data_IF_361584055900
#
_entry.id   IF_361584055900
#
_cell.length_a   1.000
_cell.length_b   1.000
_cell.length_c   1.000
_cell.angle_alpha   90.00
_cell.angle_beta   90.00
_cell.angle_gamma   90.00
#
_symmetry.space_group_name_H-M   'P 1'
#
loop_
_entity.id
_entity.type
_entity.pdbx_description
1 polymer ?
#
# COMPACT_ATOMS: atom_id res chain seq x y z
N UNK A 1 -3.53 36.29 13.63
CA UNK A 1 -4.43 35.76 14.77
C UNK A 1 -4.87 34.76 14.45
N UNK A 2 -4.79 33.36 15.18
CA UNK A 2 -5.59 32.40 14.97
C UNK A 2 -7.68 33.01 16.08
N UNK A 3 -8.21 33.06 15.16
CA UNK A 3 -9.94 33.12 15.77
C UNK A 3 -10.08 32.15 16.35
N UNK A 4 -9.95 32.24 18.04
CA UNK A 4 -10.87 31.49 18.81
C UNK A 4 -12.08 30.64 18.66
N UNK A 5 -11.70 29.54 18.07
CA UNK A 5 -12.90 28.44 18.22
C UNK A 5 -13.47 28.20 16.88
N UNK A 6 -12.47 28.21 15.83
CA UNK A 6 -12.40 27.47 14.76
C UNK A 6 -11.26 26.33 14.71
N UNK A 7 -11.80 25.02 14.47
CA UNK A 7 -11.23 23.95 14.67
C UNK A 7 -9.73 23.50 13.53
N UNK A 8 -8.79 22.97 14.37
CA UNK A 8 -7.65 23.56 13.10
C UNK A 8 -7.29 21.89 12.59
N UNK A 9 -6.85 21.77 11.76
CA UNK A 9 -6.46 20.35 11.41
C UNK A 9 -5.13 20.22 10.39
N UNK A 10 -4.53 19.00 11.04
CA UNK A 10 -3.35 18.76 10.48
C UNK A 10 -3.01 17.30 9.79
N UNK A 11 -3.12 17.00 8.36
CA UNK A 11 -2.79 15.71 8.09
C UNK A 11 -1.60 14.92 7.81
N UNK A 12 -1.33 13.79 8.16
CA UNK A 12 -0.01 13.41 7.74
C UNK A 12 0.22 12.56 6.44
N UNK A 13 1.21 12.04 6.37
CA UNK A 13 1.94 11.31 4.89
C UNK A 13 0.87 10.60 4.30
N UNK A 14 -0.38 9.51 5.56
CA UNK A 14 -1.08 8.32 4.85
C UNK A 14 -2.43 8.83 4.18
N UNK A 15 -2.71 9.97 5.17
CA UNK A 15 -3.74 10.74 4.18
C UNK A 15 -3.88 11.36 2.67
N UNK A 16 -2.88 11.93 2.76
CA UNK A 16 -2.07 12.92 1.52
C UNK A 16 -2.61 11.44 0.08
N UNK A 17 -1.26 10.03 0.66
CA UNK A 17 -0.53 8.88 -0.39
C UNK A 17 -1.89 7.87 -0.86
N UNK A 18 -2.93 8.38 0.09
CA UNK A 18 -4.38 7.31 -0.13
C UNK A 18 -5.21 8.30 -0.53
N UNK A 19 -5.25 9.23 -1.02
CA UNK A 19 -6.18 10.44 -1.73
C UNK A 19 -7.63 10.90 -0.34
N UNK A 20 -7.13 10.11 0.94
CA UNK A 20 -7.89 10.19 1.69
C UNK A 20 -8.33 11.67 2.18
N UNK A 21 -7.35 12.83 2.31
CA UNK A 21 -7.44 14.05 2.47
C UNK A 21 -8.46 14.67 1.74
N UNK A 22 -8.40 14.77 0.46
CA UNK A 22 -9.24 15.09 -0.58
C UNK A 22 -10.54 14.37 -0.92
N UNK A 23 -10.80 13.49 -0.40
CA UNK A 23 -11.89 12.77 -0.42
C UNK A 23 -13.42 13.48 1.03
N UNK A 24 -12.42 13.59 2.18
CA UNK A 24 -12.82 14.05 3.30
C UNK A 24 -13.24 15.58 3.26
N UNK A 25 -12.40 16.44 2.14
CA UNK A 25 -12.65 17.61 1.82
C UNK A 25 -13.46 18.03 0.98
N UNK A 26 -13.98 17.45 -0.11
CA UNK A 26 -15.14 17.02 -0.93
C UNK A 26 -16.47 16.32 -0.08
N UNK A 27 -15.95 15.86 0.80
CA UNK A 27 -17.46 15.32 1.15
C UNK A 27 -17.63 16.48 2.32
N UNK A 28 -17.15 17.49 2.67
CA UNK A 28 -17.86 18.21 3.86
C UNK A 28 -16.95 18.10 5.34
N UNK A 29 -16.61 17.19 5.44
CA UNK A 29 -15.79 17.03 6.74
C UNK A 29 -15.24 17.61 7.92
N UNK A 30 -14.29 18.45 6.81
CA UNK A 30 -13.59 19.79 6.95
C UNK A 30 -14.14 20.86 7.35
N UNK A 31 -14.35 21.02 8.83
CA UNK A 31 -14.76 22.57 8.50
C UNK A 31 -14.23 23.81 9.56
N UNK A 32 -12.92 23.54 9.11
CA UNK A 32 -11.94 24.86 9.92
C UNK A 32 -10.90 24.90 9.13
N UNK A 33 -9.75 25.09 9.75
CA UNK A 33 -8.71 25.54 8.85
C UNK A 33 -7.52 24.37 8.71
N UNK A 34 -7.06 23.96 7.58
CA UNK A 34 -6.01 23.01 7.07
C UNK A 34 -4.80 23.34 7.19
N UNK A 35 -3.48 23.36 8.64
CA UNK A 35 -2.48 23.57 8.67
C UNK A 35 -1.77 22.22 8.07
N UNK A 36 -1.02 22.38 6.85
CA UNK A 36 0.26 21.49 6.06
C UNK A 36 2.00 21.93 6.68
N UNK A 37 2.32 20.84 7.13
CA UNK A 37 3.66 21.15 7.81
C UNK A 37 4.62 21.19 6.49
N UNK A 38 5.51 22.66 6.40
CA UNK A 38 6.58 22.19 5.40
C UNK A 38 7.21 20.56 5.11
N UNK A 39 7.61 20.56 7.06
CA UNK A 39 8.79 18.87 6.59
C UNK A 39 7.44 17.71 5.98
N UNK A 40 6.13 18.06 5.49
CA UNK A 40 5.56 16.84 5.08
C UNK A 40 6.03 17.27 3.19
N UNK A 41 6.08 18.43 2.85
CA UNK A 41 5.98 18.58 1.48
C UNK A 41 7.87 18.53 1.18
N UNK A 42 8.68 18.56 1.76
CA UNK A 42 9.91 18.43 1.68
C UNK A 42 10.17 16.95 1.96
N UNK A 43 9.42 16.16 3.11
CA UNK A 43 9.67 14.68 2.73
C UNK A 43 9.30 14.36 1.11
N UNK A 44 8.27 14.33 0.59
CA UNK A 44 7.55 14.23 -0.76
C UNK A 44 8.63 14.75 -1.50
N UNK A 45 9.04 15.65 -1.68
CA UNK A 45 10.25 16.09 -2.44
C UNK A 45 11.13 15.50 -2.74
N UNK A 46 11.57 14.76 -1.36
CA UNK A 46 12.62 14.00 -1.12
C UNK A 46 12.68 12.39 -1.82
N UNK A 47 11.53 12.25 -1.91
CA UNK A 47 11.34 10.80 -2.28
C UNK A 47 11.03 11.09 -3.68
N UNK A 48 10.57 12.03 -4.33
CA UNK A 48 10.47 11.97 -5.71
C UNK A 48 12.16 12.55 -6.55
N UNK A 49 13.14 13.08 -5.44
CA UNK A 49 14.44 13.34 -6.19
C UNK A 49 15.18 12.05 -5.99
N UNK A 50 14.83 11.39 -5.14
CA UNK A 50 14.94 9.49 -5.22
C UNK A 50 14.68 8.65 -6.39
N UNK A 51 13.79 9.55 -7.24
CA UNK A 51 12.72 8.35 -8.10
C UNK A 51 11.82 7.36 -7.90
N UNK A 52 11.42 7.90 -6.28
CA UNK A 52 10.43 7.14 -5.66
C UNK A 52 9.41 7.82 -6.44
N UNK A 53 7.82 6.76 -7.00
CA UNK A 53 6.69 7.26 -7.73
C UNK A 53 5.40 7.59 -6.87
N UNK A 54 6.30 7.60 -5.37
CA UNK A 54 5.36 8.06 -3.91
C UNK A 54 5.75 9.43 -3.55
N UNK A 55 7.09 10.19 -3.99
CA UNK A 55 7.56 11.27 -3.57
C UNK A 55 6.53 11.87 -4.96
N UNK A 56 6.63 11.69 -6.22
CA UNK A 56 6.06 12.87 -7.19
C UNK A 56 4.30 13.01 -6.90
N UNK A 57 3.59 11.09 -6.57
CA UNK A 57 2.35 11.14 -6.30
C UNK A 57 1.86 12.13 -5.19
N UNK A 58 2.72 12.02 -4.24
CA UNK A 58 2.51 13.08 -3.06
C UNK A 58 1.91 14.57 -3.21
N UNK A 59 3.26 14.97 -4.11
CA UNK A 59 3.34 16.32 -4.55
C UNK A 59 1.92 16.68 -5.12
N UNK A 60 2.01 16.01 -5.88
CA UNK A 60 0.37 15.70 -7.19
C UNK A 60 -1.09 15.87 -6.34
N UNK A 61 -1.03 14.94 -4.76
CA UNK A 61 -2.05 15.07 -4.55
C UNK A 61 -2.25 16.40 -3.36
N UNK A 62 -1.24 16.90 -2.77
CA UNK A 62 -1.01 18.05 -2.21
C UNK A 62 -1.76 19.61 -3.14
N UNK A 63 -1.49 19.03 -4.15
CA UNK A 63 -1.69 19.96 -5.57
C UNK A 63 -3.28 20.24 -5.66
N UNK A 64 -3.85 18.77 -5.61
CA UNK A 64 -5.70 19.16 -5.80
C UNK A 64 -6.14 19.19 -4.28
N UNK A 65 -5.58 18.60 -3.27
CA UNK A 65 -5.64 19.14 -1.81
C UNK A 65 -6.12 20.83 -1.52
N UNK A 66 -4.99 21.22 -2.33
CA UNK A 66 -5.12 22.85 -2.30
C UNK A 66 -6.15 23.26 -3.44
N UNK A 67 -6.43 22.69 -4.32
CA UNK A 67 -7.48 23.19 -5.28
C UNK A 67 -8.99 22.51 -4.22
N UNK A 68 -9.16 21.62 -3.78
CA UNK A 68 -10.64 21.28 -3.24
C UNK A 68 -10.42 22.08 -1.75
N UNK A 69 -9.48 22.38 -1.50
CA UNK A 69 -9.68 23.60 -0.12
C UNK A 69 -10.35 24.81 -0.73
N UNK A 70 -9.41 25.17 -2.07
CA UNK A 70 -9.84 26.11 -2.13
C UNK A 70 -11.80 26.66 -3.05
N UNK A 71 -11.78 25.01 -3.83
CA UNK A 71 -13.67 25.07 -4.06
C UNK A 71 -14.32 25.10 -2.65
N UNK A 72 -14.19 24.98 -1.60
CA UNK A 72 -14.71 25.13 -0.42
C UNK A 72 -14.17 25.78 0.45
N UNK A 73 -13.65 26.70 0.40
CA UNK A 73 -13.53 28.15 0.62
C UNK A 73 -12.53 27.63 2.70
N UNK A 74 -11.80 26.73 2.62
CA UNK A 74 -10.83 26.09 3.57
C UNK A 74 -9.77 27.07 3.65
N UNK A 75 -9.24 27.33 4.55
CA UNK A 75 -7.77 27.82 4.62
C UNK A 75 -6.91 27.11 4.67
N UNK A 76 -6.03 27.20 4.15
CA UNK A 76 -5.19 26.43 4.08
C UNK A 76 -3.69 26.87 4.56
N UNK A 77 -2.89 26.71 5.53
CA UNK A 77 -1.83 27.68 6.28
C UNK A 77 -0.21 26.46 5.96
N UNK A 78 0.59 27.04 5.61
CA UNK A 78 1.71 26.08 5.94
C UNK A 78 2.67 26.57 6.55
N UNK A 79 3.27 25.81 7.51
CA UNK A 79 3.93 25.95 8.91
C UNK A 79 4.89 24.96 8.95
N UNK A 80 5.96 25.74 9.54
CA UNK A 80 7.04 24.58 10.00
C UNK A 80 6.83 24.44 11.51
N UNK A 81 7.11 22.51 11.83
CA UNK A 81 6.93 21.93 12.96
C UNK A 81 7.95 22.60 14.03
N UNK A 82 9.11 23.68 13.18
CA UNK A 82 10.16 23.66 14.30
C UNK A 82 10.80 22.95 15.27
N UNK A 83 10.36 21.78 14.23
CA UNK A 83 11.33 20.31 15.16
C UNK A 83 12.50 19.63 14.22
N UNK A 84 13.09 18.80 14.74
CA UNK A 84 13.81 18.09 13.93
C UNK A 84 13.19 16.34 14.17
N UNK A 85 12.89 15.37 13.35
CA UNK A 85 12.82 14.48 13.79
C UNK A 85 13.04 13.60 12.36
N UNK A 86 13.70 12.32 12.43
CA UNK A 86 13.87 11.47 11.09
C UNK A 86 12.71 11.32 10.22
N UNK A 87 11.37 10.91 11.76
CA UNK A 87 10.06 10.44 10.65
C UNK A 87 9.12 11.76 10.88
N UNK A 88 8.87 12.22 9.61
CA UNK A 88 7.57 13.05 10.05
C UNK A 88 6.44 12.62 10.11
N UNK A 89 5.67 11.92 10.50
CA UNK A 89 4.77 11.21 11.21
C UNK A 89 5.08 11.86 12.76
N UNK A 90 6.20 11.63 12.45
CA UNK A 90 6.19 12.17 14.43
C UNK A 90 6.14 13.94 14.66
N UNK A 91 6.55 14.17 13.35
CA UNK A 91 6.36 15.89 13.21
C UNK A 91 5.09 16.65 13.56
N UNK A 92 4.29 16.06 12.77
CA UNK A 92 2.83 16.06 12.47
C UNK A 92 2.15 15.96 14.06
N UNK A 93 2.73 14.61 14.51
CA UNK A 93 2.16 14.12 16.21
C UNK A 93 2.32 15.62 16.95
N UNK A 94 3.63 15.81 16.81
CA UNK A 94 4.35 16.77 18.08
C UNK A 94 3.73 18.03 18.02
N UNK A 95 3.45 18.47 16.49
CA UNK A 95 2.82 19.66 15.96
C UNK A 95 1.01 20.17 16.30
N UNK A 96 0.73 18.63 16.21
CA UNK A 96 -0.71 18.42 17.01
C UNK A 96 -1.07 18.47 18.07
N UNK A 97 0.13 17.90 19.19
CA UNK A 97 -0.01 18.44 20.28
C UNK A 97 0.41 19.41 21.03
N UNK A 98 1.09 20.08 20.30
CA UNK A 98 1.85 21.85 20.86
C UNK A 98 0.49 22.58 20.63
N UNK A 99 0.04 22.30 19.78
CA UNK A 99 -0.94 23.37 18.96
C UNK A 99 -2.30 22.97 19.19
N UNK A 100 -2.83 21.97 19.95
CA UNK A 100 -4.04 21.35 20.10
C UNK A 100 -5.11 21.19 18.82
N UNK A 101 -4.38 21.19 17.61
CA UNK A 101 -4.88 20.76 16.69
C UNK A 101 -4.96 19.29 16.14
N UNK A 102 -6.35 18.75 15.54
CA UNK A 102 -6.65 18.00 14.95
C UNK A 102 -5.94 16.64 13.61
N UNK A 103 -4.85 16.00 14.42
CA UNK A 103 -4.21 15.20 13.63
C UNK A 103 -5.27 14.40 12.47
N UNK A 104 -5.14 14.52 11.38
CA UNK A 104 -5.95 13.29 10.04
C UNK A 104 -4.88 12.02 9.75
N UNK A 105 -5.14 11.20 9.91
CA UNK A 105 -4.53 9.97 9.53
C UNK A 105 -5.34 9.22 8.83
N UNK A 106 -4.51 7.93 8.16
CA UNK A 106 -5.24 6.61 7.30
C UNK A 106 -4.48 5.46 8.06
N UNK A 107 -3.62 6.00 9.00
CA UNK A 107 -2.76 4.84 9.68
C UNK A 107 -3.21 4.49 10.76
N UNK A 108 -3.10 2.98 11.47
CA UNK A 108 -3.48 3.03 12.51
C UNK A 108 -2.93 3.25 13.50
N UNK A 109 -1.61 2.64 12.96
CA UNK A 109 -0.27 3.12 13.93
C UNK A 109 -0.01 4.51 14.30
N UNK A 110 -0.20 5.54 13.57
CA UNK A 110 -0.35 7.16 13.67
C UNK A 110 -1.56 7.03 14.51
N UNK A 111 -2.76 6.07 14.32
CA UNK A 111 -4.02 6.65 15.58
C UNK A 111 -3.63 6.66 16.52
N UNK A 112 -3.29 4.90 17.31
CA UNK A 112 -3.12 5.03 18.19
C UNK A 112 -1.59 5.63 19.20
N UNK A 113 -0.42 6.22 18.32
CA UNK A 113 0.02 6.39 19.23
C UNK A 113 0.21 8.57 19.47
N UNK A 114 -0.41 8.47 18.87
CA UNK A 114 -1.70 10.33 18.96
C UNK A 114 -2.29 10.17 19.93
N UNK A 115 -3.14 9.06 20.09
CA UNK A 115 -4.13 8.97 21.15
C UNK A 115 -3.50 8.77 22.32
N UNK A 116 -2.15 7.71 22.47
CA UNK A 116 -1.54 7.36 23.51
C UNK A 116 -1.12 8.73 24.21
N UNK A 117 -0.84 9.88 23.63
CA UNK A 117 -0.44 11.23 24.07
C UNK A 117 -0.95 12.39 24.14
N UNK A 118 -2.50 11.68 24.19
CA UNK A 118 -3.76 13.03 24.36
C UNK A 118 -4.11 13.44 23.19
N UNK A 119 -3.46 13.64 21.86
CA UNK A 119 -3.56 14.42 20.48
C UNK A 119 -5.06 13.85 20.02
N UNK A 120 -5.73 14.03 19.69
CA UNK A 120 -6.94 14.64 19.41
C UNK A 120 -7.08 13.96 17.62
N UNK A 121 -7.57 12.95 17.26
CA UNK A 121 -7.54 12.02 16.03
C UNK A 121 -8.82 12.44 14.98
N UNK A 122 -8.70 12.51 14.13
CA UNK A 122 -9.40 11.88 12.58
C UNK A 122 -8.96 10.83 12.21
N UNK A 123 -9.40 9.85 12.53
CA UNK A 123 -8.80 8.47 12.11
C UNK A 123 -10.43 8.42 10.92
N UNK A 124 -9.66 8.15 9.63
CA UNK A 124 -10.17 7.95 8.79
C UNK A 124 -9.72 6.41 7.40
N UNK A 125 -10.10 5.35 7.32
CA UNK A 125 -9.82 4.55 6.75
C UNK A 125 -10.03 4.74 5.26
N UNK A 126 -8.93 3.88 4.55
CA UNK A 126 -8.90 4.49 3.01
C UNK A 126 -9.57 4.08 2.84
N UNK A 127 -10.19 4.46 1.82
CA UNK A 127 -10.78 3.23 0.57
C UNK A 127 -9.93 2.20 -0.13
N UNK A 128 -11.01 1.04 0.46
CA UNK A 128 -10.19 -0.22 -0.52
C UNK A 128 -10.91 -0.42 -1.72
N UNK A 129 -9.85 -0.02 -2.87
CA UNK A 129 -9.75 -0.16 -4.03
C UNK A 129 -9.21 -1.58 -4.22
N UNK A 130 -10.29 -2.66 -4.93
CA UNK A 130 -10.36 -3.84 -5.18
C UNK A 130 -9.74 -3.80 -6.23
N UNK A 131 -8.48 -4.81 -6.39
CA UNK A 131 -8.16 -5.28 -7.76
C UNK A 131 -9.68 -5.93 -8.63
N UNK A 132 -9.90 -5.35 -9.75
CA UNK A 132 -10.71 -6.09 -10.23
C UNK A 132 -10.48 -6.75 -11.54
N UNK A 133 -9.27 -5.79 -11.96
CA UNK A 133 -8.95 -6.74 -13.69
C UNK A 133 -7.73 -7.48 -13.37
N UNK A 134 -7.12 -7.85 -12.24
CA UNK A 134 -6.52 -8.99 -12.48
C UNK A 134 -7.08 -10.14 -11.79
N UNK A 135 -7.98 -9.72 -10.77
CA UNK A 135 -8.57 -10.41 -10.28
C UNK A 135 -9.41 -11.33 -11.11
N UNK A 136 -9.44 -11.20 -12.20
CA UNK A 136 -10.58 -11.89 -13.34
C UNK A 136 -9.71 -13.16 -14.07
N UNK A 137 -8.85 -13.00 -13.25
CA UNK A 137 -7.63 -13.86 -14.32
C UNK A 137 -7.37 -15.39 -13.33
N UNK A 138 -7.71 -14.78 -11.81
CA UNK A 138 -7.56 -15.93 -10.50
C UNK A 138 -9.02 -16.84 -10.29
N UNK A 139 -8.80 -18.05 -10.39
CA UNK A 139 -9.54 -18.69 -9.86
C UNK A 139 -8.94 -18.89 -8.31
N UNK A 140 -9.62 -20.20 -8.24
CA UNK A 140 -9.66 -21.13 -6.19
C UNK A 140 -8.33 -21.74 -6.29
N UNK A 141 -8.02 -22.51 -7.91
CA UNK A 141 -6.99 -23.36 -8.03
C UNK A 141 -5.46 -22.53 -9.46
N UNK A 142 -6.01 -21.23 -9.69
CA UNK A 142 -4.96 -20.21 -10.16
C UNK A 142 -3.67 -20.05 -8.80
N UNK A 143 -2.46 -20.80 -9.41
CA UNK A 143 -1.36 -20.19 -8.62
C UNK A 143 -0.84 -18.66 -8.81
N UNK A 144 -0.82 -18.71 -9.92
CA UNK A 144 -0.03 -17.23 -10.52
C UNK A 144 -0.33 -17.08 -12.11
N UNK A 145 -0.54 -15.96 -12.09
CA UNK A 145 -1.00 -15.27 -13.69
C UNK A 145 0.43 -14.41 -14.23
N UNK A 146 0.39 -15.05 -15.84
CA UNK A 146 1.09 -14.55 -16.58
C UNK A 146 0.76 -13.67 -17.78
N UNK A 147 0.94 -12.29 -17.63
CA UNK A 147 0.05 -11.44 -18.62
C UNK A 147 1.62 -10.68 -19.69
N UNK A 148 0.96 -10.85 -20.85
CA UNK A 148 2.63 -10.25 -21.43
C UNK A 148 1.38 -9.78 -23.13
N UNK A 149 2.12 -8.44 -23.12
CA UNK A 149 1.97 -8.05 -24.56
C UNK A 149 1.97 -8.83 -25.81
N UNK A 150 1.18 -8.74 -26.88
CA UNK A 150 1.20 -9.81 -27.76
C UNK A 150 1.22 -11.73 -27.68
N UNK A 151 1.06 -11.60 -25.95
CA UNK A 151 0.58 -13.07 -26.00
C UNK A 151 -0.57 -13.25 -25.34
N UNK A 152 -1.10 -14.79 -25.20
CA UNK A 152 -2.82 -15.20 -24.60
C UNK A 152 -2.07 -15.16 -23.20
N UNK A 153 -3.17 -14.63 -22.21
CA UNK A 153 -2.69 -14.99 -21.16
C UNK A 153 -2.74 -16.38 -20.34
N UNK A 154 -1.65 -16.27 -19.73
CA UNK A 154 -1.58 -17.38 -18.47
C UNK A 154 -1.74 -17.64 -17.66
N UNK A 155 -2.50 -18.82 -16.87
CA UNK A 155 -2.01 -19.02 -15.30
C UNK A 155 -1.17 -20.37 -15.58
N UNK A 156 -0.85 -20.43 -14.18
CA UNK A 156 -0.69 -21.92 -13.19
C UNK A 156 -1.70 -22.69 -12.52
N UNK A 157 -2.32 -23.58 -12.97
CA UNK A 157 -3.35 -23.99 -11.70
C UNK A 157 -2.96 -25.25 -11.39
N UNK A 158 -2.84 -25.04 -9.97
CA UNK A 158 -3.04 -26.74 -9.65
C UNK A 158 -2.17 -26.48 -7.57
N UNK A 159 -1.12 -27.07 -7.39
CA UNK A 159 -0.20 -26.93 -6.22
C UNK A 159 1.21 -26.67 -6.31
N UNK A 160 2.00 -26.23 -5.43
CA UNK A 160 3.49 -26.18 -5.57
C UNK A 160 3.85 -27.79 -5.70
N UNK A 161 5.09 -28.19 -6.91
CA UNK A 161 5.39 -29.15 -7.54
C UNK A 161 4.04 -29.94 -8.40
N UNK A 162 2.85 -29.98 -8.68
CA UNK A 162 1.96 -30.30 -9.30
C UNK A 162 1.14 -29.40 -9.78
N UNK A 163 1.40 -28.32 -11.04
CA UNK A 163 0.60 -27.40 -11.78
C UNK A 163 0.57 -27.85 -13.33
N UNK A 164 -0.25 -26.92 -13.77
CA UNK A 164 -0.53 -26.82 -15.63
C UNK A 164 -0.80 -25.62 -15.74
N UNK A 165 0.43 -24.93 -16.68
CA UNK A 165 -0.23 -24.03 -17.23
C UNK A 165 -1.35 -24.11 -18.05
N UNK A 166 -2.68 -23.46 -17.97
CA UNK A 166 -3.61 -23.03 -18.40
C UNK A 166 -3.54 -21.47 -19.43
N UNK A 167 -4.31 -21.71 -20.72
CA UNK A 167 -4.35 -20.23 -21.62
C UNK A 167 -5.79 -19.99 -21.26
N UNK A 168 -5.93 -18.74 -20.82
CA UNK A 168 -7.17 -18.48 -20.12
C UNK A 168 -8.09 -17.43 -21.27
N UNK A 169 -7.45 -17.14 -22.22
CA UNK A 169 -8.12 -16.70 -23.12
C UNK A 169 -7.31 -16.58 -24.65
N UNK A 170 -8.04 -16.68 -25.88
CA UNK A 170 -7.14 -17.03 -27.34
C UNK A 170 -6.41 -15.82 -27.49
N UNK A 171 -7.24 -14.85 -27.15
CA UNK A 171 -7.24 -13.72 -27.80
C UNK A 171 -5.53 -12.85 -27.25
N UNK A 172 -4.52 -12.61 -27.38
CA UNK A 172 -3.67 -12.26 -27.04
C UNK A 172 -3.92 -10.41 -26.67
N UNK A 173 -3.16 -9.76 -25.42
CA UNK A 173 -3.73 -8.86 -24.65
C UNK A 173 -2.78 -7.42 -25.59
N UNK A 174 -3.48 -6.31 -25.77
CA UNK A 174 -2.67 -5.49 -26.65
C UNK A 174 -2.04 -4.72 -25.52
N UNK A 175 -1.07 -3.90 -25.79
CA UNK A 175 0.06 -3.01 -24.89
C UNK A 175 -0.58 -2.76 -23.96
N UNK A 176 -1.75 -1.89 -24.31
CA UNK A 176 -2.86 -0.62 -23.53
C UNK A 176 -3.49 -1.73 -22.81
N UNK A 177 -4.05 -2.51 -22.78
CA UNK A 177 -4.77 -3.60 -21.96
C UNK A 177 -3.98 -4.04 -20.67
N UNK A 178 -3.05 -4.53 -20.61
CA UNK A 178 -1.30 -4.51 -20.08
C UNK A 178 -1.02 -3.41 -19.26
N UNK A 179 -1.26 -2.35 -19.91
CA UNK A 179 -0.71 -1.20 -19.18
C UNK A 179 -2.19 -0.58 -17.75
N UNK A 180 -3.19 -0.60 -18.56
CA UNK A 180 -4.86 -0.86 -17.88
C UNK A 180 -4.58 -1.38 -16.84
N UNK A 181 -3.82 -2.49 -16.51
CA UNK A 181 -4.00 -3.60 -15.24
C UNK A 181 -3.07 -3.22 -14.48
N UNK A 182 -1.59 -3.02 -14.94
CA UNK A 182 -0.39 -2.38 -14.11
C UNK A 182 -0.88 -1.07 -13.74
N UNK A 183 -1.58 0.18 -14.60
CA UNK A 183 -2.13 1.04 -13.31
C UNK A 183 -3.01 0.80 -12.47
N UNK A 184 -4.27 -0.39 -12.62
CA UNK A 184 -4.72 -0.29 -11.59
C UNK A 184 -3.99 -1.00 -10.75
N UNK A 185 -3.00 -2.10 -10.27
CA UNK A 185 -2.63 -2.29 -9.30
C UNK A 185 -1.67 -0.98 -9.00
N UNK A 186 -1.05 -0.15 -9.59
CA UNK A 186 -0.23 0.70 -9.10
C UNK A 186 -0.88 1.75 -8.48
N UNK A 187 -2.69 2.00 -8.22
CA UNK A 187 -2.92 2.80 -8.30
C UNK A 187 -3.92 2.61 -6.88
N UNK A 188 -3.88 0.82 -6.65
CA UNK A 188 -4.70 0.49 -5.89
C UNK A 188 -3.22 0.07 -4.81
N UNK A 189 -2.11 -0.12 -5.16
CA UNK A 189 -0.87 0.03 -4.36
C UNK A 189 -0.39 1.04 -3.86
N UNK A 190 -0.80 2.37 -4.02
CA UNK A 190 -0.71 3.43 -3.32
C UNK A 190 -1.63 3.69 -2.67
N UNK A 191 -2.65 3.30 -2.68
CA UNK A 191 -4.26 3.76 -1.85
C UNK A 191 -4.40 2.53 -0.32
N UNK A 192 -4.01 0.96 -0.88
CA UNK A 192 -4.36 0.39 0.21
C UNK A 192 -3.18 0.29 1.21
N UNK A 193 -3.46 0.81 2.45
CA UNK A 193 -2.52 0.70 3.31
C UNK A 193 -1.89 -0.80 3.80
N UNK A 194 -2.53 -1.84 3.33
CA UNK A 194 -1.56 -2.97 3.56
C UNK A 194 -0.90 -3.11 2.77
N UNK A 195 -0.51 -2.40 1.22
CA UNK A 195 0.42 -2.73 0.11
C UNK A 195 2.03 -2.26 0.12
N UNK A 196 2.94 -3.12 0.06
CA UNK A 196 4.19 -2.93 0.40
C UNK A 196 4.69 -2.87 -1.31
N UNK A 197 5.43 -1.94 -1.63
CA UNK A 197 6.28 -1.62 -3.19
C UNK A 197 7.81 -2.30 -2.02
N UNK A 198 8.16 -3.50 -2.77
CA UNK A 198 9.12 -4.16 -2.01
C UNK A 198 10.53 -3.80 -3.23
N UNK A 199 10.54 -3.32 -4.45
CA UNK A 199 11.38 -3.11 -4.76
C UNK A 199 10.52 -2.57 -6.29
N UNK A 200 11.43 -1.05 -6.27
CA UNK A 200 10.97 -0.21 -7.76
C UNK A 200 12.37 0.39 -8.44
N UNK A 201 12.23 0.07 -9.57
CA UNK A 201 13.36 0.16 -10.28
C UNK A 201 12.78 0.56 -11.69
N UNK A 202 14.09 1.64 -12.61
CA UNK A 202 12.95 2.08 -13.28
C UNK A 202 11.81 1.54 -14.44
N UNK A 203 12.35 0.33 -14.50
CA UNK A 203 11.54 -0.84 -15.78
C UNK A 203 10.84 -1.77 -15.00
N UNK A 204 11.02 -2.05 -13.69
CA UNK A 204 10.35 -2.92 -13.01
C UNK A 204 10.32 -3.01 -11.67
N UNK A 205 8.93 -2.90 -11.16
CA UNK A 205 8.05 -2.99 -9.47
C UNK A 205 7.59 -4.45 -9.11
N UNK A 206 7.73 -4.54 -7.94
CA UNK A 206 7.63 -5.69 -7.42
C UNK A 206 6.80 -4.78 -5.90
N UNK A 207 5.03 -5.70 -6.04
CA UNK A 207 4.71 -5.10 -5.22
C UNK A 207 4.10 -6.17 -4.58
N UNK A 208 4.07 -6.20 -3.35
CA UNK A 208 2.97 -7.15 -2.16
C UNK A 208 1.76 -6.27 -2.39
N UNK A 209 0.80 -6.92 -2.58
CA UNK A 209 -0.87 -6.50 -2.50
C UNK A 209 -1.40 -7.61 -1.89
N UNK A 210 -2.08 -7.36 -0.66
CA UNK A 210 -3.46 -8.48 -0.54
C UNK A 210 -2.31 -9.50 -0.64
N UNK A 211 -3.27 -10.65 -1.14
CA UNK A 211 -2.64 -12.09 -1.15
C UNK A 211 -1.81 -12.44 -2.72
N UNK A 212 -1.65 -10.66 -2.71
CA UNK A 212 -0.32 -11.40 -4.31
C UNK A 212 0.34 -10.47 -4.47
N UNK A 213 1.90 -11.74 -4.83
CA UNK A 213 3.16 -10.77 -5.30
C UNK A 213 2.94 -10.81 -6.53
N UNK A 214 3.20 -9.57 -7.00
CA UNK A 214 2.88 -9.22 -8.45
C UNK A 214 4.55 -8.20 -8.82
N UNK A 215 4.71 -8.59 -10.43
CA UNK A 215 6.10 -7.97 -10.75
C UNK A 215 5.14 -7.27 -11.88
N UNK A 216 5.83 -6.34 -12.26
CA UNK A 216 5.66 -5.55 -13.58
C UNK A 216 6.88 -5.23 -13.94
N UNK A 217 7.05 -5.62 -15.70
CA UNK A 217 8.07 -5.41 -16.06
C UNK A 217 8.24 -4.42 -17.34
N UNK A 218 8.88 -4.07 -17.68
CA UNK A 218 8.68 -3.33 -19.20
C UNK A 218 9.76 -2.68 -20.04
N UNK A 219 10.12 -2.56 -20.87
CA UNK A 219 11.03 -1.69 -21.73
C UNK A 219 11.98 -1.17 -21.30
N UNK A 220 13.25 -1.46 -21.00
CA UNK A 220 14.47 -2.15 -21.40
C UNK A 220 14.33 -3.39 -20.78
N UNK A 221 13.53 -3.63 -19.49
CA UNK A 221 13.52 -4.86 -18.96
C UNK A 221 13.25 -6.21 -19.39
N UNK A 222 12.51 -6.05 -20.40
CA UNK A 222 11.42 -7.05 -20.98
C UNK A 222 11.80 -6.59 -22.33
N UNK A 223 10.95 -7.72 -22.71
CA UNK A 223 10.62 -7.14 -24.69
C UNK A 223 9.07 -6.40 -25.34
N UNK A 224 8.94 -6.41 -24.14
CA UNK A 224 7.61 -5.77 -23.82
C UNK A 224 6.73 -5.58 -22.61
N UNK A 225 5.71 -5.13 -22.46
CA UNK A 225 5.32 -5.12 -20.95
C UNK A 225 4.58 -6.73 -20.25
N UNK A 226 5.10 -6.97 -19.31
CA UNK A 226 5.00 -8.16 -18.47
C UNK A 226 4.21 -7.81 -17.40
N UNK A 227 2.81 -8.22 -16.78
CA UNK A 227 2.63 -8.57 -15.75
C UNK A 227 2.61 -10.21 -14.92
N UNK A 228 3.60 -10.55 -13.84
CA UNK A 228 3.61 -11.56 -13.35
C UNK A 228 2.90 -11.85 -11.99
N UNK A 229 1.70 -12.07 -11.82
CA UNK A 229 1.15 -12.05 -10.13
C UNK A 229 0.74 -13.05 -9.19
N UNK A 230 1.89 -13.53 -8.30
CA UNK A 230 1.17 -14.88 -7.92
C UNK A 230 0.61 -14.83 -6.80
N UNK A 231 -0.32 -15.89 -6.23
CA UNK A 231 -0.72 -16.09 -4.72
C UNK A 231 0.07 -16.94 -4.08
N UNK A 232 0.34 -16.44 -3.13
CA UNK A 232 1.98 -17.18 -2.50
C UNK A 232 0.52 -18.18 -1.58
N UNK A 233 0.56 -19.31 -2.27
CA UNK A 233 -0.30 -20.16 -1.86
C UNK A 233 0.26 -20.69 -0.52
N UNK A 234 -0.36 -20.65 0.26
CA UNK A 234 -0.71 -21.49 1.56
C UNK A 234 0.30 -21.32 2.27
N UNK A 235 0.50 -20.75 3.55
CA UNK A 235 1.15 -21.46 4.71
C UNK A 235 1.28 -22.87 5.11
N UNK A 236 1.64 -23.88 4.82
CA UNK A 236 1.03 -25.38 4.25
C UNK A 236 0.94 -25.68 6.07
N UNK A 237 -0.57 -26.10 5.70
CA UNK A 237 -0.68 -26.96 7.11
C UNK A 237 0.01 -27.55 7.63
N UNK A 238 0.28 -27.61 8.77
CA UNK A 238 0.98 -29.04 9.83
C UNK A 238 0.90 -30.19 9.20
N UNK A 239 -0.86 -30.74 8.67
CA UNK A 239 -1.34 -31.96 8.39
C UNK A 239 -0.59 -31.93 6.49
N UNK A 240 -0.27 -30.82 5.83
CA UNK A 240 0.18 -31.51 4.67
C UNK A 240 1.18 -32.07 4.49
N UNK A 241 2.17 -32.02 5.77
CA UNK A 241 3.32 -32.51 5.61
C UNK A 241 3.58 -34.11 5.79
N UNK A 242 1.84 -34.80 5.73
CA UNK A 242 1.81 -36.44 6.15
C UNK A 242 2.66 -37.00 7.76
N UNK A 243 3.07 -36.03 8.34
CA UNK A 243 3.42 -36.05 9.54
C UNK A 243 3.10 -37.41 10.52
N UNK A 244 3.98 -38.49 11.24
CA UNK A 244 3.19 -39.29 12.12
C UNK A 244 2.38 -38.90 13.01
N UNK A 245 1.26 -39.79 12.88
CA UNK A 245 0.65 -39.41 14.09
C UNK A 245 1.16 -39.51 15.86
N UNK A 246 2.22 -40.26 15.79
CA UNK A 246 2.94 -39.78 16.97
C UNK A 246 3.62 -38.58 16.98
N UNK A 247 4.05 -37.98 15.83
CA UNK A 247 4.96 -36.59 16.16
C UNK A 247 3.82 -35.44 16.19
N UNK A 248 2.49 -35.92 15.40
CA UNK A 248 1.22 -34.57 15.70
C UNK A 248 0.82 -34.73 17.01
N UNK A 249 0.75 -35.47 17.89
CA UNK A 249 0.36 -35.56 19.55
C UNK A 249 1.67 -35.27 20.41
N UNK A 250 2.90 -35.39 20.10
CA UNK A 250 3.75 -34.73 20.61
C UNK A 250 4.01 -33.16 20.59
N UNK A 251 3.44 -32.76 19.76
CA UNK A 251 3.64 -31.26 18.92
C UNK A 251 2.85 -30.50 19.75
N UNK A 252 1.38 -31.16 19.43
CA UNK A 252 -0.06 -30.64 20.23
C UNK A 252 0.40 -30.88 22.20
N UNK A 253 0.37 -31.82 22.57
CA UNK A 253 0.56 -32.11 24.19
C UNK A 253 1.70 -32.17 24.98
N UNK A 254 2.54 -31.83 24.61
CA UNK A 254 4.00 -32.23 24.95
C UNK A 254 5.44 -30.63 24.78
N UNK A 255 5.18 -30.40 23.66
CA UNK A 255 6.16 -29.79 22.88
C UNK A 255 6.43 -28.45 23.26
N UNK A 256 6.55 -27.98 23.73
CA UNK A 256 6.94 -26.27 24.30
C UNK A 256 7.79 -25.42 23.54
N UNK A 257 9.07 -26.12 23.53
CA UNK A 257 9.94 -25.93 23.05
C UNK A 257 10.62 -26.29 21.45
N UNK A 258 10.47 -26.27 20.75
CA UNK A 258 10.76 -26.29 19.58
C UNK A 258 11.69 -26.04 18.08
N UNK A 259 12.93 -26.80 17.90
CA UNK A 259 13.84 -26.29 17.17
C UNK A 259 13.53 -26.82 15.30
N UNK A 260 13.52 -26.26 14.53
CA UNK A 260 13.27 -26.60 13.33
C UNK A 260 14.81 -26.46 12.64
N UNK A 261 15.32 -27.14 12.12
CA UNK A 261 16.55 -27.20 11.70
C UNK A 261 16.69 -28.17 9.92
N UNK A 262 17.79 -27.27 9.12
CA UNK A 262 17.77 -27.90 7.81
C UNK A 262 18.53 -26.78 7.06
N UNK A 263 19.38 -27.23 6.27
CA UNK A 263 20.34 -26.48 4.92
C UNK A 263 19.37 -25.06 4.67
N UNK A 264 19.92 -24.21 4.14
CA UNK A 264 18.97 -23.08 3.48
C UNK A 264 18.64 -23.06 2.61
N UNK A 265 17.20 -22.67 2.19
CA UNK A 265 16.33 -23.24 1.09
C UNK A 265 15.23 -24.65 0.98
N UNK A 266 15.45 -25.03 2.69
CA UNK A 266 14.50 -26.06 2.92
C UNK A 266 13.17 -25.90 3.57
N UNK A 267 12.92 -25.12 3.27
CA UNK A 267 11.38 -24.56 3.55
C UNK A 267 10.79 -24.85 5.33
N UNK A 268 12.13 -24.54 5.96
CA UNK A 268 12.20 -24.01 7.26
C UNK A 268 11.08 -23.28 8.09
N UNK A 269 10.66 -22.27 7.07
CA UNK A 269 10.29 -20.56 7.22
C UNK A 269 9.03 -21.31 7.02
#
# INVERSE_FOLDING_TARGET
>A
MREIGVETYVPDASVITNGVLKMIILEGRIKGNLVILRELIDYFESLAKSNRSLGILGLDEMRFVRTACNSRGIPVEVVSSGRKAEDVDALVRWYALDTGATLITSSKTQQLASEAIGVKVLYVEPPRTRLTTLEKFFDDKTMSVHLKEGAPPYAKQGRPGKWRLVQLSENPLSREEIEAIADEILEVARTDPDAIVEIERPNSIIIQLNLYRIIIARPPMSDGWEITAVKPLVRPKLEDYALPEKLMRRLEERAEGILIAGAPGMGKT
#
